data_IF_590183955659
#
_entry.id   IF_590183955659
#
_cell.length_a   1.000
_cell.length_b   1.000
_cell.length_c   1.000
_cell.angle_alpha   90.00
_cell.angle_beta   90.00
_cell.angle_gamma   90.00
#
_symmetry.space_group_name_H-M   'P 1'
#
loop_
_entity.id
_entity.type
_entity.pdbx_description
1 polymer ?
#
# COMPACT_ATOMS: atom_id res chain seq x y z
N UNK A 1 23.28 -27.34 -24.89
CA UNK A 1 23.07 -26.46 -23.30
C UNK A 1 21.72 -25.80 -22.63
N UNK A 2 20.39 -26.16 -23.35
CA UNK A 2 19.22 -25.64 -22.45
C UNK A 2 18.37 -26.52 -22.05
N UNK A 3 19.26 -27.76 -21.53
CA UNK A 3 18.52 -28.64 -20.86
C UNK A 3 19.35 -29.03 -19.14
N UNK A 4 19.98 -28.52 -19.04
CA UNK A 4 20.91 -28.72 -17.46
C UNK A 4 20.29 -28.14 -16.83
N UNK A 5 19.45 -27.17 -16.70
CA UNK A 5 19.31 -26.30 -15.88
C UNK A 5 17.48 -27.05 -15.47
N UNK A 6 17.12 -27.72 -15.69
CA UNK A 6 15.77 -28.75 -15.14
C UNK A 6 16.43 -29.25 -14.30
N UNK A 7 16.97 -30.31 -13.95
CA UNK A 7 17.51 -31.53 -12.84
C UNK A 7 18.29 -30.81 -12.03
N UNK A 8 18.85 -29.46 -11.76
CA UNK A 8 19.25 -29.00 -10.24
C UNK A 8 18.46 -28.36 -9.82
N UNK A 9 17.01 -27.65 -9.73
CA UNK A 9 16.23 -27.85 -9.06
C UNK A 9 15.23 -28.72 -8.58
N UNK A 10 15.07 -29.97 -9.15
CA UNK A 10 14.61 -30.93 -8.60
C UNK A 10 15.09 -31.88 -7.11
N UNK A 11 16.29 -31.36 -6.82
CA UNK A 11 17.18 -31.91 -5.71
C UNK A 11 17.17 -31.49 -4.98
N UNK A 12 16.37 -30.43 -4.66
CA UNK A 12 16.23 -29.06 -3.40
C UNK A 12 15.42 -29.31 -2.37
N UNK A 13 14.27 -30.31 -3.20
CA UNK A 13 12.90 -30.92 -2.66
C UNK A 13 12.05 -29.54 -2.17
N UNK A 14 12.29 -28.25 -2.15
CA UNK A 14 11.21 -26.53 -2.71
C UNK A 14 9.83 -27.08 -3.49
N UNK A 15 9.03 -27.75 -3.16
CA UNK A 15 8.04 -27.75 -3.67
C UNK A 15 7.43 -25.91 -4.30
N UNK A 16 7.73 -25.51 -5.18
CA UNK A 16 7.25 -24.61 -5.81
C UNK A 16 6.20 -24.90 -7.09
N UNK A 17 4.99 -25.20 -6.47
CA UNK A 17 4.00 -25.78 -7.99
C UNK A 17 4.35 -24.96 -9.12
N UNK A 18 5.03 -25.54 -10.16
CA UNK A 18 5.18 -25.07 -11.28
C UNK A 18 4.05 -24.38 -11.93
N UNK A 19 3.33 -23.04 -12.37
CA UNK A 19 2.38 -22.31 -12.47
C UNK A 19 2.08 -23.59 -14.20
N UNK A 20 1.88 -24.56 -13.96
CA UNK A 20 1.44 -24.89 -15.57
C UNK A 20 0.25 -24.14 -16.02
N UNK A 21 0.13 -23.17 -16.22
CA UNK A 21 -0.87 -22.71 -17.60
C UNK A 21 -0.85 -23.01 -18.41
N UNK A 22 -2.45 -23.75 -18.71
CA UNK A 22 -2.93 -24.14 -20.01
C UNK A 22 -2.50 -23.48 -21.13
N UNK A 23 -2.12 -23.69 -21.72
CA UNK A 23 -1.69 -22.82 -22.94
C UNK A 23 -2.82 -22.89 -23.70
N UNK A 24 -3.67 -21.80 -23.67
CA UNK A 24 -4.70 -21.60 -24.48
C UNK A 24 -4.11 -21.06 -26.13
N UNK A 25 -4.19 -21.97 -27.17
CA UNK A 25 -3.43 -20.82 -28.30
C UNK A 25 -4.13 -19.69 -28.78
N UNK A 26 -3.73 -18.79 -28.64
CA UNK A 26 -4.20 -17.92 -29.52
C UNK A 26 -4.21 -17.19 -31.12
N UNK A 27 -5.04 -16.71 -32.10
CA UNK A 27 -5.17 -16.55 -33.02
C UNK A 27 -4.07 -15.08 -33.24
N UNK A 28 -3.32 -14.83 -33.71
CA UNK A 28 -3.21 -13.28 -34.12
C UNK A 28 -4.19 -12.91 -35.16
N UNK A 29 -5.26 -11.63 -34.94
CA UNK A 29 -5.87 -11.40 -35.70
C UNK A 29 -4.90 -10.78 -37.38
N UNK A 30 -5.84 -10.84 -37.89
CA UNK A 30 -5.83 -10.32 -39.86
C UNK A 30 -5.87 -8.84 -39.72
N UNK A 31 -5.07 -7.80 -40.34
CA UNK A 31 -5.06 -6.55 -40.41
C UNK A 31 -6.77 -6.62 -41.12
N UNK A 32 -6.88 -6.82 -41.87
CA UNK A 32 -8.71 -6.89 -42.51
C UNK A 32 -9.40 -7.02 -41.04
N UNK A 33 -9.32 -8.12 -40.66
CA UNK A 33 -10.18 -8.78 -39.43
C UNK A 33 -9.94 -7.91 -38.40
N UNK A 34 -9.16 -6.58 -37.99
CA UNK A 34 -9.03 -5.40 -37.03
C UNK A 34 -9.48 -4.17 -37.69
N UNK A 35 -9.25 -4.56 -39.13
CA UNK A 35 -10.26 -2.97 -39.53
C UNK A 35 -11.67 -3.46 -39.67
N UNK A 36 -12.19 -4.23 -40.34
CA UNK A 36 -13.59 -4.72 -40.15
C UNK A 36 -14.04 -4.43 -38.46
N UNK A 37 -13.44 -4.95 -37.45
CA UNK A 37 -13.69 -4.91 -36.49
C UNK A 37 -14.05 -3.64 -36.05
N UNK A 38 -13.07 -2.74 -36.12
CA UNK A 38 -13.10 -1.18 -35.76
C UNK A 38 -14.03 -0.70 -36.77
N UNK A 39 -14.62 -0.97 -37.91
CA UNK A 39 -15.68 -0.05 -38.34
C UNK A 39 -16.94 -0.50 -37.57
N UNK A 40 -17.62 -2.00 -37.00
CA UNK A 40 -18.35 -2.09 -36.39
C UNK A 40 -18.09 -1.32 -34.58
N UNK A 41 -16.90 -1.20 -34.20
CA UNK A 41 -17.24 -0.36 -32.79
C UNK A 41 -17.87 0.89 -33.12
N UNK A 42 -17.91 1.51 -34.29
CA UNK A 42 -18.50 2.96 -33.75
C UNK A 42 -20.09 3.11 -33.34
N UNK A 43 -20.49 1.73 -33.06
CA UNK A 43 -21.80 1.82 -32.36
C UNK A 43 -21.68 1.45 -31.04
N UNK A 44 -21.96 1.98 -29.75
CA UNK A 44 -21.64 2.30 -28.16
C UNK A 44 -22.10 0.67 -27.84
N UNK A 45 -22.96 0.17 -28.18
CA UNK A 45 -23.62 -1.32 -27.56
C UNK A 45 -22.28 -2.40 -28.38
N UNK A 46 -22.15 -2.29 -29.55
CA UNK A 46 -21.48 -3.44 -30.39
C UNK A 46 -19.49 -3.00 -29.88
N UNK A 47 -19.43 -2.14 -29.80
CA UNK A 47 -18.04 -1.57 -28.80
C UNK A 47 -18.08 -2.27 -27.34
N UNK A 48 -18.65 -1.83 -26.65
CA UNK A 48 -18.82 -2.17 -25.07
C UNK A 48 -18.75 -3.91 -25.03
N UNK A 49 -20.04 -4.52 -26.15
CA UNK A 49 -19.92 -5.98 -26.47
C UNK A 49 -18.41 -6.41 -26.68
N UNK A 50 -17.65 -5.92 -27.49
CA UNK A 50 -16.66 -6.45 -28.28
C UNK A 50 -15.82 -6.32 -27.02
N UNK A 51 -15.26 -5.40 -26.25
CA UNK A 51 -14.17 -4.98 -25.74
C UNK A 51 -14.59 -6.13 -23.71
N UNK A 52 -15.87 -5.98 -23.63
CA UNK A 52 -16.15 -6.99 -22.48
C UNK A 52 -16.05 -8.64 -23.13
N UNK A 53 -16.36 -8.95 -23.82
CA UNK A 53 -16.22 -10.43 -24.01
C UNK A 53 -14.27 -11.04 -24.87
N UNK A 54 -13.93 -9.67 -25.42
CA UNK A 54 -12.51 -9.92 -25.85
C UNK A 54 -11.63 -10.60 -24.95
N UNK A 55 -11.21 -11.94 -25.30
CA UNK A 55 -10.45 -12.46 -24.06
C UNK A 55 -8.87 -12.95 -24.82
N UNK A 56 -8.77 -11.68 -26.47
CA UNK A 56 -7.32 -12.81 -27.08
C UNK A 56 -6.62 -11.63 -27.26
N UNK A 57 -5.42 -12.09 -26.34
CA UNK A 57 -4.08 -10.91 -26.11
C UNK A 57 -3.52 -10.59 -27.51
N UNK A 58 -3.51 -11.28 -28.74
CA UNK A 58 -3.04 -10.83 -29.70
C UNK A 58 -3.37 -9.77 -30.54
N UNK A 59 -4.93 -9.08 -30.00
CA UNK A 59 -5.20 -7.96 -30.33
C UNK A 59 -5.01 -6.94 -29.24
N UNK A 60 -3.87 -6.83 -28.37
CA UNK A 60 -3.67 -5.84 -27.72
C UNK A 60 -2.35 -4.82 -28.61
N UNK A 61 -1.67 -5.25 -29.57
CA UNK A 61 -0.97 -4.77 -30.65
C UNK A 61 -1.49 -3.40 -31.75
N UNK A 62 -2.87 -4.70 -32.11
CA UNK A 62 -3.43 -4.03 -33.62
C UNK A 62 -4.07 -2.78 -32.76
N UNK A 63 -5.03 -3.14 -31.40
CA UNK A 63 -5.72 -2.17 -31.09
C UNK A 63 -5.33 -0.46 -30.64
N UNK A 64 -3.99 -1.18 -29.92
CA UNK A 64 -2.75 -0.18 -29.24
C UNK A 64 -2.54 0.82 -30.84
N UNK A 65 -2.19 0.30 -31.94
CA UNK A 65 -1.41 0.97 -33.65
C UNK A 65 -2.36 1.53 -33.85
N UNK A 66 -4.15 1.32 -33.56
CA UNK A 66 -5.46 2.35 -33.81
C UNK A 66 -5.92 3.07 -33.03
N UNK A 67 -5.04 3.48 -31.32
CA UNK A 67 -5.21 4.49 -30.62
C UNK A 67 -6.32 4.10 -29.58
N UNK A 68 -6.99 2.96 -29.29
CA UNK A 68 -7.99 2.53 -28.57
C UNK A 68 -7.77 2.82 -27.21
N UNK A 69 -6.60 2.79 -26.88
CA UNK A 69 -5.68 2.56 -25.45
C UNK A 69 -5.09 4.00 -25.11
N UNK A 70 -5.29 4.94 -25.80
CA UNK A 70 -3.98 6.27 -25.71
C UNK A 70 -5.19 7.19 -24.49
N UNK A 71 -6.56 7.59 -25.23
CA UNK A 71 -7.35 8.32 -24.57
C UNK A 71 -7.95 7.88 -23.49
N UNK A 72 -8.05 7.19 -22.51
CA UNK A 72 -9.27 6.97 -21.60
C UNK A 72 -10.07 8.08 -21.21
N UNK A 73 -11.17 7.75 -20.89
CA UNK A 73 -12.49 9.37 -20.69
C UNK A 73 -12.29 9.84 -19.66
N UNK A 74 -12.88 11.24 -19.49
CA UNK A 74 -12.71 11.86 -18.46
C UNK A 74 -13.88 11.80 -17.29
N UNK A 75 -14.10 11.99 -16.02
CA UNK A 75 -15.28 11.49 -15.20
C UNK A 75 -16.23 13.11 -15.92
N UNK A 76 -17.17 12.42 -16.15
CA UNK A 76 -18.56 13.48 -16.57
C UNK A 76 -19.20 14.21 -15.36
N UNK A 77 -18.89 16.03 -14.94
CA UNK A 77 -19.77 16.34 -14.04
C UNK A 77 -20.90 16.90 -14.82
N UNK A 78 -21.85 17.04 -13.31
CA UNK A 78 -23.30 17.29 -13.51
C UNK A 78 -23.04 18.40 -13.21
N UNK A 79 -23.59 19.75 -13.44
CA UNK A 79 -23.64 20.83 -12.48
C UNK A 79 -24.59 21.07 -11.97
N UNK A 80 -25.61 21.07 -12.53
CA UNK A 80 -27.08 20.88 -12.13
C UNK A 80 -27.14 20.20 -10.89
N UNK A 81 -26.94 18.63 -10.94
CA UNK A 81 -27.22 17.92 -9.96
C UNK A 81 -25.93 17.54 -9.19
N UNK A 82 -24.72 18.27 -9.27
CA UNK A 82 -23.52 18.69 -8.51
C UNK A 82 -22.47 17.09 -7.91
N UNK A 83 -23.03 16.25 -9.27
CA UNK A 83 -22.41 15.23 -9.18
C UNK A 83 -21.45 14.95 -10.19
N UNK A 84 -20.57 13.30 -9.79
CA UNK A 84 -19.76 13.61 -10.75
C UNK A 84 -19.95 12.01 -11.05
N UNK A 85 -20.00 11.56 -12.45
CA UNK A 85 -19.93 10.43 -13.10
C UNK A 85 -18.70 9.97 -13.60
N UNK A 86 -18.65 8.42 -13.04
CA UNK A 86 -17.41 7.58 -13.76
C UNK A 86 -17.75 6.94 -14.24
N UNK A 87 -17.53 7.18 -15.87
CA UNK A 87 -18.31 5.91 -16.47
C UNK A 87 -17.05 4.89 -16.96
N UNK A 88 -17.50 4.02 -16.75
CA UNK A 88 -16.58 2.71 -17.28
C UNK A 88 -15.89 2.50 -18.46
N UNK A 89 -14.48 1.99 -18.52
CA UNK A 89 -13.62 2.30 -19.69
C UNK A 89 -13.91 0.48 -20.56
N UNK A 90 -14.50 -0.06 -21.25
CA UNK A 90 -14.35 -1.54 -21.59
C UNK A 90 -12.71 -1.41 -21.89
N UNK A 91 -12.10 -1.07 -22.62
CA UNK A 91 -10.56 -1.35 -22.79
C UNK A 91 -9.97 -1.35 -21.75
N UNK A 92 -9.98 -0.53 -19.96
CA UNK A 92 -9.00 -0.70 -19.04
C UNK A 92 -9.25 -2.42 -18.96
N UNK A 93 -10.86 -2.13 -18.59
CA UNK A 93 -11.33 -4.23 -18.30
C UNK A 93 -10.83 -4.90 -19.07
N UNK A 94 -10.53 -4.80 -20.67
CA UNK A 94 -9.29 -5.48 -21.36
C UNK A 94 -8.36 -5.66 -20.86
N UNK A 95 -7.63 -4.51 -20.45
CA UNK A 95 -5.88 -4.60 -20.15
C UNK A 95 -6.26 -5.49 -19.23
N UNK A 96 -6.49 -5.15 -18.21
CA UNK A 96 -6.73 -6.17 -17.10
C UNK A 96 -6.82 -7.22 -17.03
N UNK A 97 -7.58 -7.65 -18.24
CA UNK A 97 -7.76 -9.48 -18.43
C UNK A 97 -6.45 -10.11 -18.85
N UNK A 98 -5.96 -8.98 -20.21
CA UNK A 98 -4.76 -9.37 -21.13
C UNK A 98 -3.48 -9.27 -19.81
N UNK A 99 -3.14 -8.37 -19.36
CA UNK A 99 -2.09 -8.32 -18.37
C UNK A 99 -1.72 -9.57 -17.62
N UNK A 100 -2.09 -10.60 -17.46
CA UNK A 100 -1.82 -11.78 -17.27
C UNK A 100 -0.87 -12.41 -18.21
N UNK A 101 -1.39 -11.93 -19.42
CA UNK A 101 -0.73 -13.02 -20.76
C UNK A 101 0.43 -12.32 -21.19
N UNK A 102 0.07 -10.74 -21.44
CA UNK A 102 0.79 -9.99 -21.77
C UNK A 102 1.38 -9.03 -21.58
N UNK A 103 2.15 -8.90 -19.53
CA UNK A 103 2.52 -8.35 -18.61
C UNK A 103 3.02 -6.95 -19.29
N UNK A 104 4.44 -7.27 -19.84
CA UNK A 104 4.95 -5.76 -20.23
C UNK A 104 4.63 -4.94 -21.69
N UNK A 105 3.88 -5.86 -22.04
CA UNK A 105 2.75 -4.69 -23.75
C UNK A 105 1.79 -3.98 -22.54
N UNK A 106 1.15 -4.41 -22.20
CA UNK A 106 0.14 -3.84 -20.85
C UNK A 106 0.64 -3.11 -20.07
N UNK A 107 1.87 -3.20 -19.31
CA UNK A 107 2.60 -2.01 -18.70
C UNK A 107 3.07 -0.84 -19.90
N UNK A 108 4.00 -0.80 -20.66
CA UNK A 108 4.23 0.07 -21.34
C UNK A 108 2.98 0.50 -22.09
N UNK A 109 1.77 -0.01 -22.48
CA UNK A 109 0.85 0.39 -23.03
C UNK A 109 -0.16 1.59 -21.31
N UNK A 110 -0.28 1.31 -20.54
CA UNK A 110 -0.65 2.02 -19.46
C UNK A 110 0.27 3.42 -18.96
N UNK A 111 1.33 3.06 -18.95
CA UNK A 111 2.79 4.14 -19.30
C UNK A 111 2.08 5.70 -19.83
N UNK A 112 1.91 4.99 -21.01
CA UNK A 112 2.17 5.79 -22.53
C UNK A 112 0.29 6.47 -22.36
N UNK A 113 -0.40 5.82 -21.66
CA UNK A 113 -1.59 6.14 -21.75
C UNK A 113 -1.64 8.09 -21.39
N UNK A 114 -2.50 8.64 -21.56
CA UNK A 114 -2.98 10.32 -21.19
C UNK A 114 -3.48 9.60 -19.72
N UNK A 115 -3.01 10.99 -18.90
CA UNK A 115 -3.43 10.82 -17.72
C UNK A 115 -4.99 10.93 -17.72
N UNK A 116 -6.15 10.60 -16.77
CA UNK A 116 -7.35 10.65 -16.64
C UNK A 116 -7.92 10.74 -14.68
N UNK A 117 -8.53 11.66 -14.50
CA UNK A 117 -8.64 11.50 -12.91
C UNK A 117 -10.28 10.48 -12.73
N UNK A 118 -10.77 9.63 -13.92
CA UNK A 118 -11.59 8.91 -13.73
C UNK A 118 -11.44 7.46 -13.25
N UNK A 119 -11.71 7.27 -12.02
CA UNK A 119 -11.82 6.49 -10.82
C UNK A 119 -12.39 5.68 -11.16
N UNK A 120 -13.15 4.89 -12.57
CA UNK A 120 -13.24 3.77 -12.48
C UNK A 120 -12.28 2.53 -13.57
N UNK A 121 -11.79 4.23 -14.05
CA UNK A 121 -10.44 3.40 -15.19
C UNK A 121 -9.61 3.46 -14.29
N UNK A 122 -8.91 4.22 -13.06
CA UNK A 122 -7.80 3.81 -12.36
C UNK A 122 -7.92 1.97 -11.50
N UNK A 123 -9.42 1.73 -11.01
CA UNK A 123 -9.49 0.33 -10.83
C UNK A 123 -9.31 -0.42 -11.71
N UNK A 124 -9.51 -0.67 -12.70
CA UNK A 124 -9.32 -1.38 -13.79
C UNK A 124 -7.62 -1.41 -14.30
N UNK A 125 -7.29 -0.37 -14.76
CA UNK A 125 -5.51 0.24 -15.00
C UNK A 125 -5.01 -0.58 -13.38
N UNK A 126 -5.51 -0.20 -12.23
CA UNK A 126 -4.77 -0.98 -10.80
C UNK A 126 -4.65 -3.01 -10.79
N UNK A 127 -6.19 -3.46 -11.42
CA UNK A 127 -6.66 -4.38 -11.35
C UNK A 127 -5.76 -5.15 -12.49
N UNK A 128 -4.82 -4.31 -13.65
CA UNK A 128 -4.08 -5.04 -14.39
C UNK A 128 -2.76 -4.76 -13.81
N UNK A 129 -2.03 -3.99 -13.07
CA UNK A 129 -1.09 -4.08 -12.74
C UNK A 129 -0.89 -5.65 -11.26
N UNK A 130 -1.95 -5.46 -10.76
CA UNK A 130 -1.73 -6.66 -9.64
C UNK A 130 -2.18 -8.06 -10.52
N UNK A 131 -2.22 -8.05 -11.69
CA UNK A 131 -2.59 -9.19 -12.51
C UNK A 131 -1.15 -9.52 -13.37
N UNK A 132 -0.07 -8.18 -13.28
CA UNK A 132 1.85 -8.28 -13.67
C UNK A 132 2.54 -8.73 -12.69
N UNK A 133 3.49 -9.62 -12.95
CA UNK A 133 4.65 -9.72 -11.89
C UNK A 133 5.17 -8.48 -11.45
N UNK A 134 5.61 -7.66 -10.01
CA UNK A 134 5.95 -7.04 -9.56
C UNK A 134 7.11 -6.15 -10.35
N UNK A 135 7.69 -6.63 -10.83
CA UNK A 135 9.07 -6.61 -11.85
C UNK A 135 8.74 -5.64 -12.79
N UNK A 136 7.60 -6.10 -13.48
CA UNK A 136 6.87 -5.22 -14.60
C UNK A 136 6.04 -4.36 -14.49
N UNK A 137 4.88 -4.38 -12.86
CA UNK A 137 3.94 -3.79 -12.51
C UNK A 137 4.69 -2.29 -11.84
N UNK A 138 5.97 -2.16 -11.37
CA UNK A 138 6.64 -1.04 -11.17
C UNK A 138 6.82 -0.06 -12.21
N UNK A 139 6.95 -0.56 -13.31
CA UNK A 139 6.97 0.27 -14.47
C UNK A 139 5.82 1.75 -14.44
N UNK A 140 4.53 1.43 -14.18
CA UNK A 140 3.52 2.30 -13.64
C UNK A 140 3.54 3.48 -12.96
N UNK A 141 4.82 2.81 -11.40
CA UNK A 141 4.78 3.85 -10.38
C UNK A 141 4.05 5.71 -10.32
N UNK A 142 4.72 5.76 -11.33
CA UNK A 142 4.42 7.32 -11.02
C UNK A 142 2.76 7.44 -11.55
N UNK A 143 2.55 7.09 -12.69
CA UNK A 143 0.99 6.61 -12.51
C UNK A 143 0.00 6.13 -11.45
N UNK A 144 0.22 5.32 -10.61
CA UNK A 144 0.21 4.65 -9.45
C UNK A 144 0.23 6.16 -8.40
N UNK A 145 1.14 6.35 -8.11
CA UNK A 145 1.12 7.58 -7.18
C UNK A 145 0.03 8.66 -7.86
N UNK A 146 0.25 9.15 -9.01
CA UNK A 146 -0.64 10.31 -9.36
C UNK A 146 -2.35 9.44 -8.84
N UNK A 147 -2.58 8.14 -9.27
CA UNK A 147 -3.96 7.89 -8.58
C UNK A 147 -3.77 8.21 -7.31
N UNK A 148 -2.95 7.89 -6.49
CA UNK A 148 -2.82 8.06 -4.90
C UNK A 148 -3.55 9.68 -4.27
N UNK A 149 -2.84 10.46 -5.13
CA UNK A 149 -3.05 11.41 -5.19
C UNK A 149 -5.18 11.94 -4.73
N UNK A 150 -5.78 11.55 -5.80
CA UNK A 150 -7.01 11.85 -5.82
C UNK A 150 -7.68 10.84 -5.23
N UNK A 151 -7.55 9.83 -4.36
CA UNK A 151 -8.10 8.40 -4.42
C UNK A 151 -9.39 9.02 -3.51
N UNK A 152 -10.35 8.28 -3.88
CA UNK A 152 -11.73 7.53 -3.39
C UNK A 152 -11.57 6.41 -2.86
N UNK A 153 -12.70 6.17 -1.88
CA UNK A 153 -12.75 4.76 -1.42
C UNK A 153 -11.98 3.56 -1.90
N UNK A 154 -12.86 3.22 -3.06
CA UNK A 154 -12.47 2.00 -4.13
C UNK A 154 -10.56 2.47 -4.49
N UNK A 155 -10.30 3.36 -5.23
CA UNK A 155 -9.15 3.40 -5.62
C UNK A 155 -7.91 2.83 -4.60
N UNK A 156 -8.65 4.10 -3.49
CA UNK A 156 -7.47 3.31 -2.33
C UNK A 156 -6.89 2.05 -1.93
N UNK A 157 -8.39 1.55 -1.87
CA UNK A 157 -8.31 0.05 -1.10
C UNK A 157 -7.47 -0.78 -2.44
N UNK A 158 -8.12 -0.37 -3.52
CA UNK A 158 -6.42 -0.87 -5.11
C UNK A 158 -5.35 -0.68 -4.75
N UNK A 159 -5.16 0.80 -4.34
CA UNK A 159 -3.52 0.93 -4.23
C UNK A 159 -3.15 0.44 -2.60
N UNK A 160 -3.89 0.19 -2.18
CA UNK A 160 -3.21 -0.15 -1.05
C UNK A 160 -2.99 -1.61 -1.19
N UNK A 161 -3.77 -2.61 -2.00
CA UNK A 161 -3.61 -3.77 -2.52
C UNK A 161 -2.43 -3.58 -3.49
N UNK A 162 -1.98 -2.87 -4.28
CA UNK A 162 -0.90 -2.90 -5.31
C UNK A 162 0.43 -2.40 -4.83
N UNK A 163 0.45 -1.56 -3.50
CA UNK A 163 1.48 -1.40 -2.18
C UNK A 163 1.71 -2.69 -1.96
N UNK A 164 1.06 -3.55 -1.17
CA UNK A 164 1.22 -5.01 -0.79
C UNK A 164 2.15 -5.80 -1.53
N UNK A 165 1.55 -5.83 -2.80
CA UNK A 165 1.66 -6.64 -4.42
C UNK A 165 3.14 -6.17 -4.56
N UNK A 166 3.86 -5.08 -4.61
CA UNK A 166 5.10 -4.68 -4.61
C UNK A 166 6.11 -5.22 -3.42
N UNK A 167 5.64 -4.75 -2.31
CA UNK A 167 6.30 -5.26 -1.46
C UNK A 167 6.90 -7.04 -1.15
N UNK A 168 5.65 -7.26 -1.51
CA UNK A 168 5.77 -8.98 -1.72
C UNK A 168 6.72 -9.56 -2.59
N UNK A 169 6.80 -8.47 -3.95
CA UNK A 169 7.88 -8.57 -5.03
C UNK A 169 9.00 -8.31 -4.78
N UNK A 170 9.20 -7.51 -3.45
CA UNK A 170 10.77 -7.33 -3.62
C UNK A 170 11.20 -5.96 -3.33
N UNK A 171 9.95 -4.89 -4.43
CA UNK A 171 10.16 -3.86 -5.08
C UNK A 171 9.61 -2.77 -3.63
N UNK A 172 10.63 -2.86 -2.47
CA UNK A 172 10.55 -2.35 -1.22
C UNK A 172 10.46 -0.47 -1.54
N UNK A 173 11.25 0.03 -2.52
CA UNK A 173 11.60 1.23 -2.54
C UNK A 173 9.69 2.11 -3.56
N UNK A 174 9.34 1.55 -4.28
CA UNK A 174 8.35 1.88 -4.72
C UNK A 174 7.07 1.77 -4.16
N UNK A 175 6.90 0.74 -3.15
CA UNK A 175 6.08 0.30 -2.39
C UNK A 175 6.20 1.40 -1.18
N UNK A 176 7.25 1.70 -0.58
CA UNK A 176 7.28 3.00 0.44
C UNK A 176 6.63 4.15 -0.12
N UNK A 177 7.25 4.39 -1.69
CA UNK A 177 6.91 5.55 -1.82
C UNK A 177 5.49 5.62 -1.72
N UNK A 178 4.97 4.67 -2.72
CA UNK A 178 3.47 4.45 -3.19
C UNK A 178 2.78 4.86 -1.94
N UNK A 179 2.96 3.86 -0.59
CA UNK A 179 2.56 3.80 1.18
C UNK A 179 2.65 5.54 1.27
N UNK A 180 3.51 6.55 1.06
CA UNK A 180 3.44 7.60 1.59
C UNK A 180 3.01 8.74 1.09
N UNK A 181 2.17 8.38 -0.65
CA UNK A 181 1.56 9.39 -1.21
C UNK A 181 0.03 8.94 -0.79
N UNK A 182 0.01 8.23 -0.63
CA UNK A 182 -1.48 6.99 -0.29
C UNK A 182 -1.98 7.99 1.18
N UNK A 183 -1.29 7.25 1.77
CA UNK A 183 -1.47 7.80 3.24
C UNK A 183 -1.01 8.63 4.01
N UNK A 184 -0.44 9.65 2.89
CA UNK A 184 0.37 11.08 3.26
C UNK A 184 -1.18 11.89 4.40
N UNK A 185 -0.24 12.19 5.79
CA UNK A 185 -1.28 13.29 6.47
C UNK A 185 -1.30 14.88 6.11
N UNK A 186 -2.50 15.13 5.60
CA UNK A 186 -2.56 16.89 5.28
C UNK A 186 -2.84 17.77 6.42
N UNK A 187 -2.36 18.95 6.11
CA UNK A 187 -2.81 20.25 7.16
C UNK A 187 -4.33 20.60 6.43
N UNK A 188 -5.51 20.85 7.20
CA UNK A 188 -6.29 21.49 6.87
C UNK A 188 -6.37 22.61 6.09
N UNK A 189 -6.94 22.31 4.73
CA UNK A 189 -7.05 23.68 3.99
C UNK A 189 -7.86 25.09 4.84
N UNK A 190 -7.19 26.25 4.89
CA UNK A 190 -7.88 27.56 5.71
C UNK A 190 -9.27 27.82 5.13
N UNK A 191 -10.56 27.51 5.49
CA UNK A 191 -11.74 27.99 5.00
C UNK A 191 -11.38 29.18 5.17
N UNK A 192 -11.31 30.76 4.31
CA UNK A 192 -11.99 31.76 4.83
C UNK A 192 -13.32 31.99 4.78
N UNK A 193 -14.53 31.27 4.63
CA UNK A 193 -15.61 31.63 4.07
C UNK A 193 -17.12 31.40 5.63
N UNK A 194 -16.42 30.67 6.34
CA UNK A 194 -17.45 30.97 7.54
C UNK A 194 -16.97 31.22 9.45
N UNK A 195 -17.74 31.98 9.97
CA UNK A 195 -18.15 32.98 10.87
C UNK A 195 -17.95 31.55 12.19
N UNK A 196 -17.81 30.33 11.63
CA UNK A 196 -17.35 29.00 13.19
C UNK A 196 -16.00 28.44 12.38
N UNK A 197 -14.83 29.17 13.44
CA UNK A 197 -13.43 28.78 13.20
C UNK A 197 -13.55 27.15 13.69
N UNK A 198 -13.56 26.28 12.92
CA UNK A 198 -13.54 24.50 13.29
C UNK A 198 -12.33 24.79 13.61
N UNK A 199 -12.07 24.02 14.79
CA UNK A 199 -10.35 23.32 14.92
C UNK A 199 -9.55 22.94 14.06
N UNK A 200 -8.40 23.36 13.61
CA UNK A 200 -7.33 22.53 12.79
C UNK A 200 -7.11 20.95 13.67
N UNK A 201 -7.34 20.46 12.16
CA UNK A 201 -6.91 18.82 12.48
C UNK A 201 -6.46 18.65 11.41
N UNK A 202 -5.69 17.18 11.55
CA UNK A 202 -4.96 16.36 10.68
C UNK A 202 -6.14 15.94 9.62
N UNK A 203 -5.82 15.69 8.20
CA UNK A 203 -6.68 15.20 6.95
C UNK A 203 -6.24 14.20 6.32
N UNK A 204 -7.10 12.95 6.31
CA UNK A 204 -6.49 12.13 5.07
C UNK A 204 -6.76 12.27 3.99
N UNK A 205 -6.28 11.51 2.82
CA UNK A 205 -6.91 11.72 1.61
C UNK A 205 -7.94 11.55 1.21
N UNK A 206 -8.74 10.51 2.31
CA UNK A 206 -9.82 9.99 1.95
C UNK A 206 -10.54 9.01 2.91
N UNK A 207 -11.64 8.74 3.21
CA UNK A 207 -12.09 8.62 4.61
C UNK A 207 -11.66 7.29 5.59
N UNK A 208 -11.44 7.72 6.72
CA UNK A 208 -10.92 7.47 7.40
C UNK A 208 -10.80 5.85 7.79
N UNK A 209 -12.34 5.44 7.76
CA UNK A 209 -12.84 4.12 7.46
C UNK A 209 -11.51 3.23 6.49
N UNK A 210 -11.38 3.80 5.01
CA UNK A 210 -10.39 3.19 4.52
C UNK A 210 -9.17 3.48 4.96
N UNK A 211 -8.79 4.59 5.66
CA UNK A 211 -7.34 4.77 6.00
C UNK A 211 -7.42 3.51 7.34
N UNK A 212 -7.92 3.29 7.52
CA UNK A 212 -7.98 2.00 8.86
C UNK A 212 -7.81 0.97 7.81
N UNK A 213 -8.56 0.50 6.84
CA UNK A 213 -8.24 -1.01 6.40
C UNK A 213 -6.97 -1.14 5.41
N UNK A 214 -6.75 0.15 4.80
CA UNK A 214 -5.35 -0.19 4.30
C UNK A 214 -4.01 -0.39 5.68
N UNK A 215 -3.80 0.44 6.58
CA UNK A 215 -3.19 0.22 7.55
C UNK A 215 -3.28 -1.29 8.08
N UNK A 216 -4.36 -2.16 8.44
CA UNK A 216 -4.61 -3.13 8.92
C UNK A 216 -4.19 -4.66 7.86
N UNK A 217 -4.70 -4.37 6.61
CA UNK A 217 -4.74 -5.08 5.61
C UNK A 217 -3.28 -5.51 4.95
N UNK A 218 -3.06 -4.37 4.37
CA UNK A 218 -1.79 -4.09 3.21
C UNK A 218 -0.83 -3.84 4.05
N UNK A 219 -0.21 -2.65 4.91
CA UNK A 219 0.78 -2.38 5.70
C UNK A 219 1.43 -2.76 5.78
N UNK A 220 1.07 -4.82 7.12
CA UNK A 220 2.13 -5.57 7.66
C UNK A 220 2.60 -5.80 6.44
N UNK A 221 2.41 -6.37 5.14
CA UNK A 221 3.65 -6.53 4.24
C UNK A 221 4.23 -6.11 3.44
N UNK A 222 4.25 -4.45 3.67
CA UNK A 222 5.09 -3.70 3.35
C UNK A 222 6.47 -3.99 4.53
N UNK A 223 5.66 -3.58 5.68
CA UNK A 223 6.63 -3.91 7.22
C UNK A 223 7.47 -5.35 7.30
N UNK A 224 7.01 -6.13 6.63
CA UNK A 224 7.76 -7.39 6.80
C UNK A 224 8.73 -7.64 5.43
N UNK A 225 8.46 -6.92 4.36
CA UNK A 225 9.48 -6.92 3.23
C UNK A 225 9.94 -5.99 3.49
N UNK A 226 10.47 -4.54 3.86
CA UNK A 226 11.11 -3.72 4.21
C UNK A 226 12.01 -3.20 6.01
N UNK A 227 11.43 -4.04 6.65
CA UNK A 227 11.86 -4.12 8.06
C UNK A 227 11.43 -2.97 8.39
N UNK A 228 12.58 -2.36 9.45
CA UNK A 228 12.26 -1.33 9.89
C UNK A 228 12.52 0.05 9.41
N UNK A 229 12.76 -0.30 7.89
CA UNK A 229 12.45 1.25 6.86
C UNK A 229 11.17 1.19 6.76
N UNK A 230 9.83 0.48 6.51
CA UNK A 230 8.86 0.07 6.78
C UNK A 230 8.09 0.67 8.24
N UNK A 231 8.59 0.46 9.27
CA UNK A 231 7.93 0.60 10.44
C UNK A 231 8.50 2.57 10.62
N UNK A 232 9.40 2.91 10.22
CA UNK A 232 9.96 4.12 10.05
C UNK A 232 8.75 4.62 9.69
N UNK A 233 8.51 4.55 8.60
CA UNK A 233 7.35 5.82 7.21
C UNK A 233 6.41 5.33 7.95
N UNK A 234 6.00 4.45 8.77
CA UNK A 234 4.83 4.62 9.41
C UNK A 234 4.43 5.42 10.81
N UNK A 235 5.69 5.34 11.42
CA UNK A 235 5.80 6.62 12.75
C UNK A 235 5.84 7.99 11.88
N UNK A 236 6.77 8.22 10.51
CA UNK A 236 6.67 9.34 10.79
C UNK A 236 5.33 9.54 9.76
N UNK A 237 4.41 8.86 9.51
CA UNK A 237 2.77 9.64 9.58
C UNK A 237 2.39 10.02 10.65
N UNK A 238 2.66 9.02 11.79
CA UNK A 238 1.94 9.40 13.24
C UNK A 238 2.67 10.81 13.79
N UNK A 239 3.83 10.89 13.45
CA UNK A 239 4.62 12.25 13.31
C UNK A 239 3.55 13.24 13.09
N UNK A 240 3.86 13.24 11.76
CA UNK A 240 2.71 14.36 11.09
C UNK A 240 1.63 14.42 11.30
N UNK A 241 0.88 13.60 11.95
CA UNK A 241 -0.61 13.55 12.28
C UNK A 241 -0.53 14.34 13.78
N UNK A 242 0.28 13.86 14.71
CA UNK A 242 0.21 14.64 15.92
C UNK A 242 0.85 15.83 15.85
N UNK A 243 2.06 16.39 14.69
CA UNK A 243 2.04 17.99 14.62
C UNK A 243 0.89 18.74 14.05
N UNK A 244 -0.09 17.95 12.92
CA UNK A 244 -1.59 18.45 12.76
C UNK A 244 -2.57 18.92 13.75
N UNK A 245 -2.62 17.85 14.72
CA UNK A 245 -3.33 17.88 15.59
C UNK A 245 -3.27 18.95 16.88
N UNK A 246 -3.92 19.99 16.69
CA UNK A 246 -3.82 21.08 18.04
C UNK A 246 -4.44 19.99 19.33
N UNK A 247 -4.66 18.93 19.33
CA UNK A 247 -5.48 18.27 20.79
C UNK A 247 -4.68 16.90 20.51
N UNK A 248 -4.57 16.27 21.84
CA UNK A 248 -3.91 15.09 21.90
C UNK A 248 -5.04 13.71 21.51
N UNK A 249 -5.57 13.55 20.68
CA UNK A 249 -6.12 13.13 19.93
C UNK A 249 -5.16 11.84 19.78
N UNK A 250 -5.27 10.65 20.38
CA UNK A 250 -4.61 9.60 20.39
C UNK A 250 -4.87 9.01 18.98
N UNK A 251 -4.23 9.29 18.40
CA UNK A 251 -4.95 8.29 16.82
C UNK A 251 -4.42 6.73 16.68
N UNK A 252 -5.70 6.50 17.28
CA UNK A 252 -5.81 5.17 18.24
C UNK A 252 -5.58 3.94 17.20
N UNK A 253 -5.59 4.27 15.56
CA UNK A 253 -5.19 3.41 14.76
C UNK A 253 -3.61 2.88 13.91
N UNK A 254 -3.56 4.32 14.12
CA UNK A 254 -2.19 4.70 13.59
C UNK A 254 -1.21 3.78 14.49
N UNK A 255 -1.58 4.34 15.88
CA UNK A 255 -0.65 3.77 17.33
C UNK A 255 -1.46 2.25 17.28
N UNK A 256 -1.97 1.59 17.25
CA UNK A 256 -2.59 0.02 16.45
C UNK A 256 -1.59 -0.52 15.04
N UNK A 257 -1.75 0.09 14.18
CA UNK A 257 -0.65 -0.05 13.06
C UNK A 257 0.27 -0.31 13.33
N UNK A 258 1.38 0.95 14.20
CA UNK A 258 2.95 0.77 14.64
C UNK A 258 2.64 -0.44 15.50
N UNK A 259 2.12 -0.79 16.74
CA UNK A 259 2.41 -1.96 17.62
C UNK A 259 2.06 -3.26 16.98
N UNK A 260 1.35 -3.51 15.81
CA UNK A 260 1.26 -4.64 15.16
C UNK A 260 2.63 -4.88 14.30
N UNK A 261 2.80 -3.75 13.25
CA UNK A 261 4.67 -3.79 12.65
C UNK A 261 5.23 -3.77 13.40
N UNK A 262 5.79 -3.52 14.73
CA UNK A 262 6.77 -3.85 15.54
C UNK A 262 6.54 -5.11 16.53
N UNK A 263 5.86 -6.07 16.39
CA UNK A 263 5.33 -6.89 16.93
C UNK A 263 6.09 -8.01 15.79
N UNK A 264 5.41 -7.56 14.69
CA UNK A 264 5.84 -8.48 13.41
C UNK A 264 7.39 -8.54 13.08
N UNK A 265 8.06 -7.08 13.03
CA UNK A 265 9.40 -7.14 12.63
C UNK A 265 10.25 -7.85 13.83
N UNK A 266 9.80 -7.64 14.82
CA UNK A 266 10.56 -8.49 15.99
C UNK A 266 10.79 -10.15 15.78
N UNK A 267 9.23 -10.30 15.24
CA UNK A 267 8.78 -12.07 15.42
C UNK A 267 8.98 -12.42 14.23
N UNK A 268 9.21 -11.85 13.09
CA UNK A 268 9.81 -11.94 11.90
C UNK A 268 11.60 -12.46 12.32
N UNK A 269 12.21 -11.68 12.79
CA UNK A 269 13.66 -11.03 12.74
C UNK A 269 14.12 -10.52 12.00
N UNK A 270 13.68 -9.56 11.26
CA UNK A 270 13.67 -7.95 10.31
C UNK A 270 14.19 -6.96 11.29
N UNK A 271 14.51 -7.23 13.16
CA UNK A 271 14.79 -6.27 13.50
C UNK A 271 14.54 -6.58 14.90
N UNK A 272 15.80 -6.39 15.76
CA UNK A 272 16.18 -6.60 17.06
C UNK A 272 15.34 -5.86 17.82
N UNK A 273 15.10 -6.36 19.16
CA UNK A 273 14.29 -5.38 20.10
C UNK A 273 15.16 -4.04 20.49
N UNK A 274 16.41 -4.09 20.86
CA UNK A 274 16.94 -2.79 21.02
C UNK A 274 16.58 -1.49 20.16
N UNK A 275 17.19 -1.97 18.62
CA UNK A 275 16.79 -1.51 17.55
C UNK A 275 15.81 -0.71 17.12
N UNK A 276 14.52 -0.98 17.23
CA UNK A 276 13.07 -1.21 17.54
C UNK A 276 13.09 -0.07 18.93
N UNK A 277 13.14 -0.60 19.44
CA UNK A 277 12.93 0.75 21.45
C UNK A 277 14.16 1.98 20.90
N UNK A 278 15.10 1.62 20.21
CA UNK A 278 15.60 3.10 19.44
C UNK A 278 15.64 3.72 18.42
N UNK A 279 14.43 3.46 17.67
CA UNK A 279 14.18 4.04 16.42
C UNK A 279 12.59 4.56 17.10
N UNK A 280 11.85 4.15 18.22
CA UNK A 280 10.61 4.57 18.69
C UNK A 280 11.39 5.97 19.66
N UNK A 281 12.08 5.76 20.51
CA UNK A 281 12.45 6.78 21.68
C UNK A 281 13.06 7.75 21.05
N UNK A 282 13.91 7.98 19.94
CA UNK A 282 14.63 9.18 19.20
C UNK A 282 13.52 9.87 18.59
N UNK A 283 12.07 9.55 18.70
CA UNK A 283 11.85 10.85 17.74
C UNK A 283 10.86 11.74 18.89
N UNK A 284 11.31 11.46 20.51
CA UNK A 284 11.06 12.42 21.53
C UNK A 284 9.23 12.53 21.93
N UNK A 285 8.40 12.19 20.76
CA UNK A 285 6.70 12.26 21.63
C UNK A 285 6.51 10.77 22.37
N UNK A 286 5.79 11.64 23.04
CA UNK A 286 5.27 10.43 24.57
C UNK A 286 4.52 9.13 24.16
N UNK A 287 4.05 9.11 22.94
CA UNK A 287 3.47 8.23 22.46
C UNK A 287 4.05 6.97 21.67
N UNK A 288 5.50 7.69 21.38
CA UNK A 288 6.32 6.45 21.11
C UNK A 288 7.16 5.81 22.20
N UNK A 289 7.34 6.70 23.14
CA UNK A 289 7.46 6.26 24.41
C UNK A 289 6.91 4.96 24.56
N UNK A 290 5.53 5.56 25.26
CA UNK A 290 4.41 4.52 25.30
C UNK A 290 4.52 3.34 24.58
N UNK A 291 4.80 3.33 23.71
CA UNK A 291 4.81 1.67 22.35
C UNK A 291 6.36 1.55 22.73
N UNK A 292 7.44 1.90 23.14
CA UNK A 292 8.73 1.01 23.51
C UNK A 292 8.42 0.12 24.54
N UNK A 293 7.94 1.04 25.68
CA UNK A 293 7.78 0.46 27.28
C UNK A 293 6.35 -1.10 27.13
N UNK A 294 5.56 -0.63 26.01
CA UNK A 294 4.87 -2.19 25.94
C UNK A 294 5.10 -2.69 25.09
N UNK A 295 6.00 -3.07 24.24
CA UNK A 295 6.93 -3.53 23.46
C UNK A 295 8.36 -4.44 24.45
N UNK A 296 9.13 -3.88 25.14
CA UNK A 296 9.76 -4.08 25.97
C UNK A 296 8.88 -5.31 26.90
N UNK A 297 7.45 -4.91 27.20
CA UNK A 297 7.12 -5.56 28.06
C UNK A 297 6.83 -6.60 27.28
N UNK A 298 5.92 -7.22 25.87
CA UNK A 298 5.81 -8.32 25.66
C UNK A 298 7.24 -8.95 25.10
N UNK A 299 8.19 -8.47 24.96
CA UNK A 299 9.36 -8.94 24.25
C UNK A 299 10.73 -8.94 25.48
N UNK A 300 10.40 -8.75 26.64
CA UNK A 300 11.38 -8.67 27.92
C UNK A 300 12.39 -9.53 28.36
N UNK A 301 12.07 -10.74 27.77
CA UNK A 301 12.97 -12.14 28.11
C UNK A 301 13.97 -12.06 26.53
N UNK A 302 13.92 -10.95 25.11
CA UNK A 302 14.56 -10.99 24.28
C UNK A 302 15.52 -9.97 24.68
N UNK A 303 15.67 -9.54 25.68
CA UNK A 303 17.19 -8.59 26.14
C UNK A 303 16.35 -7.61 27.52
N UNK A 304 17.10 -8.60 28.65
CA UNK A 304 16.47 -8.32 29.81
C UNK A 304 17.19 -7.37 30.38
N UNK A 305 18.60 -7.21 29.74
CA UNK A 305 19.14 -5.87 30.35
C UNK A 305 18.91 -4.29 30.01
N UNK A 306 18.52 -4.49 28.62
CA UNK A 306 17.55 -3.24 28.07
C UNK A 306 16.44 -3.10 29.21
N UNK A 307 15.38 -4.01 29.28
CA UNK A 307 14.46 -3.81 30.15
C UNK A 307 14.96 -3.38 31.70
N UNK A 308 15.96 -3.78 32.05
CA UNK A 308 16.69 -3.44 33.15
C UNK A 308 16.89 -1.99 33.35
N UNK A 309 17.76 -1.45 32.33
CA UNK A 309 18.12 -0.41 31.97
C UNK A 309 17.03 1.00 31.77
N UNK A 310 15.68 0.49 31.41
CA UNK A 310 14.47 1.19 31.46
C UNK A 310 13.94 0.91 32.92
N UNK A 311 13.94 0.19 33.54
CA UNK A 311 12.74 0.04 34.58
C UNK A 311 14.17 1.00 36.07
N UNK A 312 15.34 1.04 35.71
CA UNK A 312 16.04 2.04 36.56
C UNK A 312 16.37 3.45 36.05
N UNK A 313 15.35 3.51 34.88
CA UNK A 313 15.36 5.16 34.42
C UNK A 313 14.31 5.86 35.09
N UNK A 314 14.90 6.65 36.14
CA UNK A 314 14.26 7.27 37.34
C UNK A 314 13.23 8.90 36.38
N UNK A 315 13.81 9.09 34.89
CA UNK A 315 12.87 10.06 34.42
C UNK A 315 11.91 9.55 33.80
N UNK A 316 11.36 7.76 33.07
CA UNK A 316 10.69 7.09 33.20
C UNK A 316 9.29 6.66 34.33
N UNK A 317 9.93 6.79 35.30
CA UNK A 317 9.40 6.44 36.34
C UNK A 317 8.89 7.62 36.98
N UNK A 318 9.13 9.37 37.07
CA UNK A 318 8.60 10.34 37.37
C UNK A 318 7.98 11.07 36.68
N UNK A 319 7.85 10.59 34.68
CA UNK A 319 7.24 11.20 33.98
C UNK A 319 5.68 9.96 33.52
N UNK A 320 4.66 11.09 34.11
CA UNK A 320 3.28 10.79 34.21
C UNK A 320 2.64 10.27 32.76
N UNK A 321 3.03 10.80 31.89
CA UNK A 321 2.23 10.31 30.74
C UNK A 321 2.96 8.94 30.34
N UNK A 322 3.57 8.49 31.00
CA UNK A 322 4.20 6.49 30.29
C UNK A 322 3.94 5.91 31.60
N UNK A 323 3.72 6.52 32.79
CA UNK A 323 3.51 5.94 34.21
C UNK A 323 2.88 4.62 33.94
N UNK A 324 1.79 4.25 32.88
CA UNK A 324 0.67 3.44 33.18
C UNK A 324 1.45 2.34 32.40
N UNK A 325 1.89 2.49 31.28
CA UNK A 325 3.08 1.79 30.38
C UNK A 325 4.14 0.86 31.23
N UNK A 326 4.49 1.98 31.92
CA UNK A 326 6.22 1.59 33.05
C UNK A 326 5.38 0.72 34.06
N UNK A 327 4.63 0.92 34.95
CA UNK A 327 3.78 0.02 35.77
C UNK A 327 3.67 -1.20 35.39
N UNK A 328 2.81 -1.57 33.88
CA UNK A 328 2.78 -2.50 33.27
C UNK A 328 4.14 -3.68 33.28
N UNK A 329 5.11 -2.87 32.30
CA UNK A 329 6.54 -3.23 32.40
C UNK A 329 7.32 -3.73 33.47
N UNK A 330 6.72 -3.15 34.79
CA UNK A 330 7.65 -3.33 36.07
C UNK A 330 7.02 -4.18 37.01
N UNK A 331 5.42 -4.04 36.92
CA UNK A 331 4.90 -5.67 37.32
C UNK A 331 5.27 -6.97 36.68
N UNK A 332 5.70 -7.05 35.33
CA UNK A 332 5.70 -7.83 34.38
C UNK A 332 7.62 -8.57 34.74
N UNK A 333 8.04 -7.73 34.66
CA UNK A 333 9.84 -8.12 34.75
C UNK A 333 10.12 -7.75 36.12
N UNK A 334 9.60 -7.59 37.29
CA UNK A 334 9.91 -7.36 38.54
C UNK A 334 10.63 -8.73 39.17
N UNK A 335 9.92 -9.78 38.99
CA UNK A 335 11.03 -11.01 39.47
C UNK A 335 12.44 -11.35 38.86
N UNK A 336 12.62 -10.54 37.85
CA UNK A 336 13.76 -10.73 37.49
C UNK A 336 15.08 -9.58 37.33
N UNK A 337 14.69 -8.62 38.28
CA UNK A 337 15.25 -7.61 38.72
C UNK A 337 16.59 -8.15 39.84
N UNK A 338 17.39 -7.61 40.03
CA UNK A 338 18.28 -8.00 41.07
C UNK A 338 18.31 -6.88 42.43
N UNK A 339 18.08 -7.73 43.63
CA UNK A 339 17.77 -7.31 44.59
C UNK A 339 18.60 -5.51 44.86
N UNK A 340 19.37 -4.99 44.55
CA UNK A 340 19.81 -4.30 43.83
C UNK A 340 19.13 -2.70 43.52
N UNK A 341 18.62 -3.78 41.72
CA UNK A 341 17.38 -2.89 41.30
C UNK A 341 15.93 -2.55 41.70
N UNK A 342 15.66 -3.24 43.02
CA UNK A 342 14.40 -2.99 43.73
C UNK A 342 14.37 -1.75 45.19
N UNK A 343 15.64 -1.59 44.76
CA UNK A 343 16.07 -0.13 46.15
C UNK A 343 16.01 0.29 45.38
#
# INVERSE_FOLDING_TARGET
MKYLNVLFWQLLGVFIKPWRILMKSWKKPTPDQVDKAVTLLAHYEQYRYFFDRLENPEWLEPLWEKGFFSNPPAPVKDEEEKTIRYQPWPEAGYLARMAKYKPDLVANIIEKMEDTDNSAVHVDLINAALAMPPEISVQISEKAKKWAENSNILTAEKIGELMAHWAKGGKNEEAIELATVLLNVLPEEQSWDTAIKKPLGPRARFEIWMYEQILRKYYPELVKASGLHGLERLCDLLEKAIIFSDHDTEEKEMVGAIREAVEEIIRSGNSNIKQVVESLERRGWKIFRRIALHILRLFFERDVMLVRNHLVDRRLFDDVGVRHEYVLLLRTAFNHLSSQDKQ
#
